data_IF_561931765267
#
_entry.id   IF_561931765267
#
_cell.length_a   1.000
_cell.length_b   1.000
_cell.length_c   1.000
_cell.angle_alpha   90.00
_cell.angle_beta   90.00
_cell.angle_gamma   90.00
#
_symmetry.space_group_name_H-M   'P 1'
#
loop_
_entity.id
_entity.type
_entity.pdbx_description
1 polymer ?
#
# COMPACT_ATOMS: atom_id res chain seq x y z
N UNK A 1 55.91 -42.56 -27.05
CA UNK A 1 56.73 -43.05 -26.25
C UNK A 1 56.66 -42.47 -24.56
N UNK A 2 56.48 -42.50 -24.02
CA UNK A 2 56.71 -41.91 -22.45
C UNK A 2 57.20 -40.79 -22.06
N UNK A 3 56.97 -40.01 -20.55
CA UNK A 3 55.98 -40.31 -19.69
C UNK A 3 56.22 -39.27 -18.75
N UNK A 4 55.19 -38.52 -18.50
CA UNK A 4 54.34 -37.82 -17.14
C UNK A 4 55.64 -37.99 -15.71
N UNK A 5 56.20 -37.03 -15.49
CA UNK A 5 56.34 -36.55 -13.94
C UNK A 5 56.08 -35.52 -13.39
N UNK A 6 55.05 -35.36 -12.46
CA UNK A 6 54.67 -34.34 -11.58
C UNK A 6 55.61 -34.75 -10.06
N UNK A 7 56.31 -33.55 -9.81
CA UNK A 7 56.99 -33.16 -8.22
C UNK A 7 56.08 -32.30 -7.44
N UNK A 8 55.29 -32.26 -6.54
CA UNK A 8 55.33 -32.13 -5.16
C UNK A 8 56.37 -31.19 -4.39
N UNK A 9 56.77 -30.43 -4.02
CA UNK A 9 57.27 -29.88 -3.01
C UNK A 9 56.82 -28.82 -2.22
N UNK A 10 56.29 -29.45 -0.52
CA UNK A 10 55.89 -28.46 -0.22
C UNK A 10 57.16 -27.87 0.83
N UNK A 11 56.99 -26.28 1.23
CA UNK A 11 58.22 -25.32 1.44
C UNK A 11 57.73 -24.90 2.72
N UNK A 12 57.03 -24.89 3.81
CA UNK A 12 55.97 -24.18 5.16
C UNK A 12 58.05 -23.78 5.73
N UNK A 13 57.59 -22.46 5.26
CA UNK A 13 58.62 -21.34 6.90
C UNK A 13 57.89 -20.19 6.80
N UNK A 14 57.60 -20.04 8.34
CA UNK A 14 57.43 -19.05 9.34
C UNK A 14 57.77 -17.65 9.01
N UNK A 15 57.02 -16.58 9.11
CA UNK A 15 57.55 -15.34 9.72
C UNK A 15 56.40 -14.70 10.42
N UNK A 16 55.98 -14.24 11.71
CA UNK A 16 56.15 -13.13 12.22
C UNK A 16 54.99 -12.13 12.45
N UNK A 17 53.88 -12.48 13.34
CA UNK A 17 53.23 -11.49 13.35
C UNK A 17 53.70 -10.44 13.94
N UNK A 18 53.80 -8.69 13.56
CA UNK A 18 53.83 -7.47 14.57
C UNK A 18 52.63 -7.34 15.72
N UNK A 19 53.30 -8.27 16.74
CA UNK A 19 52.23 -7.29 18.18
C UNK A 19 52.75 -6.30 18.19
N UNK A 20 51.97 -4.88 18.40
CA UNK A 20 51.86 -3.95 18.73
C UNK A 20 52.02 -3.89 20.58
N UNK A 21 53.09 -2.96 20.98
CA UNK A 21 53.35 -2.72 22.56
C UNK A 21 52.17 -2.57 22.96
N UNK A 22 51.51 -3.08 24.18
CA UNK A 22 50.29 -2.50 25.39
C UNK A 22 51.21 -1.59 26.23
N UNK A 23 50.88 -0.32 26.41
CA UNK A 23 51.24 0.67 27.25
C UNK A 23 50.81 0.26 28.52
N UNK A 24 51.59 0.71 29.77
CA UNK A 24 51.43 0.11 30.98
C UNK A 24 50.40 1.16 32.17
N UNK A 25 49.55 0.55 32.76
CA UNK A 25 48.64 0.80 33.80
C UNK A 25 48.96 2.24 34.65
N UNK A 26 48.77 3.10 35.07
CA UNK A 26 48.83 4.42 35.57
C UNK A 26 48.76 4.09 37.48
N UNK A 27 49.37 4.38 37.98
CA UNK A 27 49.45 4.43 39.64
C UNK A 27 48.13 4.74 39.94
N UNK A 28 47.98 4.08 41.35
CA UNK A 28 46.39 5.13 41.90
C UNK A 28 46.64 5.96 42.73
N UNK A 29 45.86 6.94 42.25
CA UNK A 29 45.76 8.62 42.48
C UNK A 29 44.68 8.38 43.84
N UNK A 30 45.25 9.44 44.86
CA UNK A 30 44.43 9.43 46.32
C UNK A 30 42.55 9.75 46.25
N UNK A 31 42.08 9.09 46.89
CA UNK A 31 40.78 9.72 47.16
C UNK A 31 40.82 11.33 48.25
N UNK A 32 40.47 12.18 47.32
CA UNK A 32 39.71 13.17 47.85
C UNK A 32 38.19 13.16 47.65
N UNK A 33 37.84 13.57 49.00
CA UNK A 33 36.28 13.40 49.36
C UNK A 33 35.57 14.64 48.71
N UNK A 34 34.88 14.88 47.71
CA UNK A 34 34.05 15.74 47.36
C UNK A 34 32.17 15.13 47.41
N UNK A 35 31.73 15.76 48.18
CA UNK A 35 30.37 15.57 48.26
C UNK A 35 29.54 15.29 47.48
N UNK A 36 28.66 14.82 47.40
CA UNK A 36 27.17 14.26 46.87
C UNK A 36 26.20 15.08 46.50
N UNK A 37 26.53 16.09 45.41
CA UNK A 37 25.43 17.13 45.15
C UNK A 37 24.62 16.01 44.17
N UNK A 38 23.52 15.61 44.18
CA UNK A 38 22.40 14.94 42.95
C UNK A 38 22.48 15.96 42.18
N UNK A 39 22.39 15.84 40.39
CA UNK A 39 21.67 16.40 39.95
C UNK A 39 20.46 15.62 39.55
N UNK A 40 19.37 16.81 39.99
CA UNK A 40 18.03 16.64 39.41
C UNK A 40 18.08 16.41 37.99
N UNK A 41 18.94 15.30 37.56
CA UNK A 41 18.08 15.64 35.72
C UNK A 41 16.84 15.26 35.74
N UNK A 42 16.27 16.79 35.29
CA UNK A 42 15.10 16.26 34.25
C UNK A 42 15.56 15.28 32.74
N UNK A 43 14.12 14.73 32.30
CA UNK A 43 14.76 13.44 31.52
C UNK A 43 15.10 14.37 30.09
N UNK A 44 16.68 14.11 29.82
CA UNK A 44 17.00 14.56 28.73
C UNK A 44 16.54 13.57 27.41
N UNK A 45 15.39 14.54 26.85
CA UNK A 45 14.28 14.32 25.82
C UNK A 45 15.20 13.65 24.90
N UNK A 46 14.94 12.35 24.17
CA UNK A 46 16.38 11.68 22.83
C UNK A 46 15.94 12.96 21.74
N UNK A 47 16.91 12.86 21.26
CA UNK A 47 17.08 13.44 20.03
C UNK A 47 15.67 12.36 19.29
N UNK A 48 14.69 12.79 18.23
CA UNK A 48 13.49 12.77 17.49
C UNK A 48 13.78 11.36 16.56
N UNK A 49 13.51 10.36 16.87
CA UNK A 49 13.73 9.26 15.99
C UNK A 49 13.08 9.66 14.47
N UNK A 50 14.08 9.37 13.27
CA UNK A 50 13.78 10.11 11.96
C UNK A 50 12.36 9.00 11.94
N UNK A 51 11.71 9.74 11.42
CA UNK A 51 10.31 9.13 10.44
C UNK A 51 10.47 8.29 9.93
N UNK A 52 10.33 6.57 9.47
CA UNK A 52 10.30 5.46 8.57
C UNK A 52 9.66 6.25 7.35
N UNK A 53 8.41 6.97 7.59
CA UNK A 53 8.50 7.47 6.09
C UNK A 53 8.74 8.39 5.10
N UNK A 54 9.98 9.24 6.08
CA UNK A 54 10.50 10.24 5.41
C UNK A 54 12.09 9.50 4.91
N UNK A 55 12.10 8.72 6.01
CA UNK A 55 13.24 7.32 5.21
C UNK A 55 12.54 7.07 3.78
N UNK A 56 11.68 6.61 3.60
CA UNK A 56 10.98 5.91 2.72
C UNK A 56 11.03 6.93 1.43
N UNK A 57 10.49 8.00 1.30
CA UNK A 57 11.27 9.41 0.56
C UNK A 57 12.40 9.15 -0.15
N UNK A 58 13.33 9.18 1.05
CA UNK A 58 14.91 9.66 0.78
C UNK A 58 15.51 8.21 0.19
N UNK A 59 14.83 7.22 0.28
CA UNK A 59 15.16 5.76 -0.23
C UNK A 59 14.62 5.64 -1.95
N UNK A 60 13.05 5.97 -1.97
CA UNK A 60 12.70 6.05 -3.62
C UNK A 60 13.23 7.19 -4.24
N UNK A 61 13.36 8.53 -3.75
CA UNK A 61 14.13 9.45 -4.69
C UNK A 61 15.84 8.76 -4.94
N UNK A 62 16.48 8.24 -4.01
CA UNK A 62 17.82 7.59 -4.21
C UNK A 62 17.42 6.99 -5.18
N UNK A 63 16.69 5.64 -5.54
CA UNK A 63 16.38 4.72 -6.10
C UNK A 63 16.32 4.94 -7.36
N UNK A 64 15.22 6.29 -7.89
CA UNK A 64 14.73 6.87 -8.58
C UNK A 64 15.57 7.84 -9.58
N UNK A 65 16.61 8.38 -8.47
CA UNK A 65 17.46 9.16 -9.48
C UNK A 65 18.98 8.23 -9.49
N UNK A 66 18.99 7.33 -9.32
CA UNK A 66 20.12 6.16 -9.34
C UNK A 66 20.50 5.73 -11.14
N UNK A 67 20.90 6.70 -11.92
CA UNK A 67 20.49 5.90 -13.09
C UNK A 67 21.78 4.74 -14.08
N UNK A 68 22.56 4.28 -12.86
CA UNK A 68 23.34 3.45 -13.34
C UNK A 68 23.05 2.40 -14.19
N UNK A 69 24.02 1.88 -14.78
CA UNK A 69 23.64 0.82 -15.91
C UNK A 69 23.40 -0.90 -15.76
N UNK A 70 24.26 -1.30 -14.15
CA UNK A 70 24.25 -2.24 -13.51
C UNK A 70 24.69 -2.37 -12.13
N UNK A 71 24.29 -3.09 -11.28
CA UNK A 71 24.76 -3.20 -10.42
C UNK A 71 25.61 -3.84 -9.70
N UNK A 72 26.80 -4.16 -10.37
CA UNK A 72 28.25 -4.39 -10.03
C UNK A 72 28.59 -5.71 -11.14
N UNK A 73 28.27 -5.69 -12.57
CA UNK A 73 28.62 -7.13 -13.21
C UNK A 73 27.36 -7.05 -14.14
N UNK A 74 28.11 -7.76 -15.02
CA UNK A 74 26.60 -8.69 -16.34
C UNK A 74 25.59 -9.31 -15.43
N UNK A 75 25.48 -10.10 -14.53
CA UNK A 75 24.81 -10.79 -13.98
C UNK A 75 23.98 -9.56 -13.16
N UNK A 76 24.24 -8.25 -12.69
CA UNK A 76 23.41 -7.53 -11.70
C UNK A 76 22.19 -6.22 -12.33
N UNK A 77 21.67 -6.41 -12.74
CA UNK A 77 20.83 -5.66 -13.85
C UNK A 77 20.49 -4.41 -12.89
N UNK A 78 19.95 -3.21 -13.45
CA UNK A 78 20.11 -2.18 -12.64
C UNK A 78 18.55 -2.09 -11.68
N UNK A 79 18.01 -2.91 -11.84
CA UNK A 79 16.93 -3.41 -11.18
C UNK A 79 17.16 -3.90 -9.65
N UNK A 80 18.48 -4.33 -9.38
CA UNK A 80 18.63 -5.00 -8.07
C UNK A 80 19.09 -4.12 -7.03
N UNK A 81 19.19 -2.58 -7.44
CA UNK A 81 19.83 -2.20 -6.54
C UNK A 81 19.49 -0.76 -6.90
N UNK A 82 18.22 -0.26 -7.96
CA UNK A 82 17.83 1.31 -8.41
C UNK A 82 16.69 1.05 -9.20
N UNK A 83 15.84 2.10 -8.96
CA UNK A 83 14.46 2.66 -9.82
C UNK A 83 13.75 2.36 -8.38
N UNK A 84 12.42 2.49 -8.51
CA UNK A 84 10.96 2.06 -7.88
C UNK A 84 10.33 0.87 -8.71
N UNK A 85 10.18 -0.36 -8.01
CA UNK A 85 9.18 -1.21 -8.16
C UNK A 85 7.99 -0.84 -7.83
N UNK A 86 6.29 -0.55 -9.04
CA UNK A 86 5.64 -0.34 -8.44
C UNK A 86 4.60 -1.63 -8.29
N UNK A 87 3.75 -2.29 -7.76
CA UNK A 87 2.83 -3.13 -8.34
C UNK A 87 1.37 -2.67 -8.07
N UNK A 88 0.72 -2.28 -8.99
CA UNK A 88 -0.30 -1.78 -9.42
C UNK A 88 -1.04 -2.39 -8.36
N UNK A 89 -2.71 -2.43 -7.53
CA UNK A 89 -3.63 -3.10 -7.23
C UNK A 89 -4.68 -2.79 -7.40
N UNK A 90 -6.06 -3.74 -7.38
CA UNK A 90 -7.59 -3.00 -7.21
C UNK A 90 -7.22 -3.95 -5.47
N UNK A 91 -8.03 -2.97 -5.26
CA UNK A 91 -8.44 -3.55 -3.40
C UNK A 91 -9.86 -4.08 -2.87
N UNK A 92 -9.77 -5.51 -2.69
CA UNK A 92 -11.05 -5.78 -2.20
C UNK A 92 -10.39 -6.49 -0.88
N UNK A 93 -11.72 -6.56 -0.09
CA UNK A 93 -11.99 -7.78 1.14
C UNK A 93 -11.56 -9.34 0.87
N UNK A 94 -11.85 -9.60 -0.02
CA UNK A 94 -11.45 -10.95 0.10
C UNK A 94 -9.93 -11.48 -0.55
N UNK A 95 -9.20 -10.52 -0.78
CA UNK A 95 -7.89 -11.06 -0.95
C UNK A 95 -6.61 -9.64 -0.16
N UNK A 96 -5.24 -10.41 -0.02
CA UNK A 96 -4.67 -9.31 0.53
C UNK A 96 -3.75 -8.68 -0.88
N UNK A 97 -3.34 -7.39 -1.05
CA UNK A 97 -3.22 -7.01 -2.61
C UNK A 97 -1.67 -7.56 -2.51
N UNK A 98 -0.46 -8.09 -1.61
CA UNK A 98 1.00 -8.55 -1.64
C UNK A 98 0.64 -9.75 -1.35
N UNK A 99 -0.36 -10.86 -1.90
CA UNK A 99 -0.32 -12.21 -2.47
C UNK A 99 -0.68 -12.08 -3.79
N UNK A 100 0.05 -12.84 -4.23
CA UNK A 100 -0.42 -13.32 -5.84
C UNK A 100 -1.60 -13.95 -6.19
N UNK A 101 -1.91 -13.07 -6.96
CA UNK A 101 -3.30 -14.37 -8.02
C UNK A 101 -2.66 -15.86 -7.82
N UNK A 102 -3.56 -16.91 -7.42
CA UNK A 102 -3.64 -18.23 -7.22
C UNK A 102 -3.62 -18.75 -8.65
N UNK A 103 -4.14 -18.33 -9.25
CA UNK A 103 -4.49 -18.65 -11.16
C UNK A 103 -3.24 -17.67 -11.97
N UNK A 104 -2.42 -16.81 -11.39
CA UNK A 104 -1.66 -16.64 -12.17
C UNK A 104 -0.08 -17.47 -11.93
N UNK A 105 0.64 -17.33 -12.91
CA UNK A 105 1.82 -17.94 -12.88
C UNK A 105 3.06 -17.12 -12.44
N UNK A 106 2.70 -15.45 -12.35
CA UNK A 106 4.05 -15.09 -11.86
C UNK A 106 3.22 -14.06 -11.15
N UNK A 107 3.90 -12.39 -10.80
CA UNK A 107 3.38 -11.11 -10.62
C UNK A 107 3.31 -10.14 -11.39
N UNK A 108 2.99 -9.50 -11.83
CA UNK A 108 3.32 -8.02 -12.79
C UNK A 108 3.87 -6.97 -11.58
N UNK A 109 5.01 -6.07 -12.18
CA UNK A 109 5.21 -4.58 -11.64
C UNK A 109 5.66 -4.14 -12.95
N UNK A 110 5.41 -2.62 -12.32
CA UNK A 110 6.00 -1.67 -13.00
C UNK A 110 7.42 -1.12 -12.68
N UNK A 111 8.34 -0.64 -12.97
CA UNK A 111 9.53 -0.26 -13.04
C UNK A 111 10.04 1.52 -13.14
N UNK A 112 9.69 2.21 -12.05
CA UNK A 112 10.04 3.62 -12.91
C UNK A 112 11.56 4.25 -12.39
N UNK A 113 12.20 4.84 -13.02
CA UNK A 113 13.92 5.53 -12.83
C UNK A 113 13.78 7.24 -13.49
N UNK A 114 14.16 7.57 -13.16
CA UNK A 114 14.38 8.98 -13.92
C UNK A 114 14.33 9.39 -15.40
N UNK A 115 15.11 8.25 -16.05
CA UNK A 115 15.24 7.83 -17.32
C UNK A 115 14.63 6.82 -17.90
N UNK A 116 13.65 6.32 -17.29
CA UNK A 116 12.63 5.11 -17.99
C UNK A 116 11.51 5.71 -16.70
N UNK A 117 10.40 6.42 -17.44
CA UNK A 117 8.86 6.85 -16.83
C UNK A 117 7.61 6.20 -17.48
N UNK A 118 6.35 6.92 -16.93
CA UNK A 118 4.79 6.33 -17.42
C UNK A 118 4.60 7.52 -17.14
N UNK A 119 2.92 8.22 -17.68
CA UNK A 119 1.78 8.51 -16.76
C UNK A 119 0.73 7.53 -16.23
N UNK A 120 0.72 6.38 -16.24
CA UNK A 120 -0.46 5.64 -16.08
C UNK A 120 0.09 4.25 -15.84
N UNK A 121 -0.57 4.11 -14.62
CA UNK A 121 -0.21 2.30 -14.45
C UNK A 121 -1.28 1.49 -14.92
N UNK A 122 -1.46 0.40 -14.71
CA UNK A 122 -2.19 -1.13 -15.31
C UNK A 122 -3.72 -0.80 -15.36
N UNK A 123 -4.40 -0.83 -15.99
CA UNK A 123 -5.73 -0.54 -15.50
C UNK A 123 -6.68 0.45 -14.85
N UNK A 124 -5.60 1.49 -15.13
CA UNK A 124 -6.07 2.74 -14.69
C UNK A 124 -5.78 2.86 -12.78
N UNK A 125 -5.58 1.53 -12.26
CA UNK A 125 -5.83 1.35 -10.88
C UNK A 125 -4.64 3.03 -10.02
N UNK A 126 -5.18 3.03 -8.94
CA UNK A 126 -4.44 4.46 -8.27
C UNK A 126 -3.40 4.23 -7.31
N UNK A 127 -3.65 2.90 -6.64
CA UNK A 127 -2.82 2.48 -5.89
C UNK A 127 -2.23 1.18 -5.59
N UNK A 128 -1.00 0.78 -5.10
CA UNK A 128 -0.45 -0.37 -4.92
C UNK A 128 0.36 -0.60 -3.62
N UNK A 129 1.81 -1.07 -4.20
CA UNK A 129 2.78 -1.53 -3.12
C UNK A 129 4.24 -1.28 -3.94
N UNK A 130 5.10 -0.63 -3.01
CA UNK A 130 6.41 -0.29 -3.33
C UNK A 130 7.18 -1.76 -3.03
N UNK A 131 8.10 -2.19 -3.90
CA UNK A 131 8.89 -3.25 -3.27
C UNK A 131 10.94 -2.20 -2.70
N UNK A 132 11.76 -2.65 -1.73
CA UNK A 132 12.66 -2.74 -1.84
C UNK A 132 13.04 -3.08 -3.22
N UNK A 133 14.03 -2.62 -3.60
CA UNK A 133 15.48 -3.22 -4.50
C UNK A 133 15.94 -4.19 -3.75
N UNK A 134 16.71 -5.44 -4.76
CA UNK A 134 16.99 -6.41 -4.48
C UNK A 134 18.22 -6.86 -3.32
N UNK A 135 19.14 -5.57 -3.49
CA UNK A 135 20.31 -5.40 -2.97
C UNK A 135 20.26 -4.50 -1.16
N UNK A 136 18.86 -4.09 -1.37
CA UNK A 136 18.45 -3.27 -0.02
C UNK A 136 17.84 -4.22 1.41
N UNK A 137 17.50 -5.23 0.65
CA UNK A 137 17.09 -6.13 1.49
C UNK A 137 15.74 -5.66 2.91
N UNK A 138 14.50 -5.98 2.61
CA UNK A 138 13.68 -6.41 3.75
C UNK A 138 13.78 -6.79 4.89
N UNK A 139 14.66 -6.55 6.00
CA UNK A 139 14.51 -8.14 7.09
C UNK A 139 13.56 -8.92 7.62
N UNK A 140 14.20 -10.25 6.96
CA UNK A 140 12.89 -11.25 7.17
C UNK A 140 12.34 -11.30 5.63
N UNK A 141 12.31 -10.81 4.60
CA UNK A 141 11.52 -11.50 3.80
C UNK A 141 12.10 -12.02 2.55
N UNK A 142 11.07 -12.64 1.60
CA UNK A 142 11.52 -13.17 0.82
C UNK A 142 12.17 -12.52 -0.47
N UNK A 143 13.43 -12.96 -0.66
CA UNK A 143 14.00 -12.54 -2.34
C UNK A 143 13.19 -12.75 -3.35
N UNK A 144 12.91 -12.27 -3.95
CA UNK A 144 12.01 -12.12 -5.16
C UNK A 144 12.75 -11.77 -6.55
N UNK A 145 12.92 -12.73 -7.73
CA UNK A 145 13.67 -12.25 -8.65
C UNK A 145 12.50 -11.81 -9.59
N UNK A 146 13.07 -11.25 -10.44
CA UNK A 146 12.58 -10.83 -11.98
C UNK A 146 12.62 -11.64 -12.69
N UNK A 147 11.92 -12.19 -13.49
CA UNK A 147 11.82 -13.37 -14.23
C UNK A 147 12.12 -12.67 -16.16
N UNK A 148 11.38 -11.77 -16.59
CA UNK A 148 11.30 -10.93 -17.56
C UNK A 148 11.33 -9.54 -17.60
N UNK A 149 11.48 -8.69 -18.52
CA UNK A 149 11.13 -7.24 -18.69
C UNK A 149 10.18 -6.58 -19.79
N UNK A 150 9.48 -6.19 -20.19
CA UNK A 150 9.03 -5.57 -21.03
C UNK A 150 8.53 -4.39 -21.13
N UNK A 151 9.41 -3.40 -22.37
CA UNK A 151 9.93 -2.09 -22.40
C UNK A 151 8.05 -1.18 -22.33
N UNK A 152 6.97 -1.71 -22.67
CA UNK A 152 5.62 -1.87 -22.15
C UNK A 152 4.70 -2.94 -21.70
N UNK A 153 3.67 -2.41 -21.44
CA UNK A 153 2.57 -3.12 -20.93
C UNK A 153 2.96 -4.68 -22.10
N UNK A 154 3.71 -5.81 -21.59
CA UNK A 154 3.74 -7.34 -22.05
C UNK A 154 2.28 -8.20 -22.07
N UNK A 155 1.50 -7.69 -21.71
CA UNK A 155 -0.33 -8.43 -21.66
C UNK A 155 0.30 -10.13 -21.42
N UNK A 156 1.06 -9.97 -19.76
CA UNK A 156 1.49 -11.31 -19.55
C UNK A 156 0.44 -12.12 -19.06
N UNK A 157 -0.72 -11.66 -18.29
CA UNK A 157 -1.97 -12.90 -18.30
C UNK A 157 -2.27 -13.69 -19.79
N UNK A 158 -1.96 -13.16 -20.94
CA UNK A 158 -1.96 -14.07 -21.92
C UNK A 158 -0.74 -15.16 -22.40
N UNK A 159 -0.04 -14.67 -21.92
CA UNK A 159 1.18 -15.81 -21.69
C UNK A 159 1.41 -16.40 -21.06
N UNK A 160 1.03 -18.08 -21.83
CA UNK A 160 0.59 -19.28 -20.73
C UNK A 160 2.10 -19.87 -20.42
N UNK A 161 2.92 -19.83 -20.94
CA UNK A 161 4.27 -20.29 -21.12
C UNK A 161 5.54 -19.56 -20.22
N UNK A 162 6.31 -20.29 -20.07
CA UNK A 162 7.65 -19.83 -19.08
C UNK A 162 7.23 -18.57 -18.06
N UNK A 163 6.05 -18.91 -17.05
CA UNK A 163 5.93 -17.91 -15.99
C UNK A 163 5.04 -16.77 -16.42
N UNK A 164 4.76 -16.31 -17.68
CA UNK A 164 4.31 -15.21 -18.40
C UNK A 164 5.50 -14.76 -19.24
N UNK A 165 6.41 -15.24 -19.27
CA UNK A 165 7.72 -14.58 -20.31
C UNK A 165 7.65 -15.65 -20.98
N UNK A 166 7.10 -16.24 -21.84
CA UNK A 166 6.62 -16.92 -23.36
C UNK A 166 6.14 -15.92 -24.47
N UNK A 167 5.75 -16.72 -25.33
CA UNK A 167 4.67 -16.22 -26.14
C UNK A 167 3.61 -16.25 -25.82
N UNK A 168 2.49 -14.68 -26.08
CA UNK A 168 1.00 -14.92 -26.07
C UNK A 168 0.40 -15.77 -27.27
N UNK A 169 -0.80 -16.15 -26.68
CA UNK A 169 -1.60 -17.40 -28.17
C UNK A 169 -1.54 -16.95 -29.01
N UNK A 170 -1.83 -15.28 -29.32
CA UNK A 170 -2.32 -14.86 -30.25
C UNK A 170 -0.68 -14.17 -31.23
N UNK A 171 -0.30 -14.28 -30.58
CA UNK A 171 1.18 -13.84 -31.83
C UNK A 171 2.62 -14.51 -31.04
N UNK A 172 2.28 -15.93 -31.56
CA UNK A 172 2.84 -17.41 -31.15
C UNK A 172 4.72 -16.79 -31.49
N UNK A 173 4.33 -16.23 -32.59
CA UNK A 173 6.23 -16.10 -33.38
C UNK A 173 6.79 -15.16 -32.81
N UNK A 174 6.13 -13.61 -33.29
CA UNK A 174 6.81 -12.60 -32.57
C UNK A 174 6.80 -12.17 -31.44
N UNK A 175 6.08 -12.69 -30.72
CA UNK A 175 5.96 -12.94 -29.15
C UNK A 175 7.01 -13.42 -28.12
N UNK A 176 7.74 -13.94 -28.81
CA UNK A 176 8.67 -14.89 -28.13
C UNK A 176 9.38 -14.09 -27.47
N UNK A 177 10.27 -14.53 -26.30
CA UNK A 177 11.33 -14.19 -25.60
C UNK A 177 12.22 -13.15 -26.65
N UNK A 178 12.87 -12.52 -26.17
CA UNK A 178 13.59 -11.14 -27.40
C UNK A 178 14.99 -12.48 -27.83
N UNK A 179 15.54 -12.80 -26.77
CA UNK A 179 16.88 -13.70 -27.17
C UNK A 179 16.89 -14.97 -28.21
N UNK A 180 15.49 -14.96 -27.99
CA UNK A 180 14.89 -16.74 -29.04
C UNK A 180 14.18 -16.15 -30.54
N UNK A 181 14.66 -14.72 -30.62
CA UNK A 181 14.42 -13.73 -31.86
C UNK A 181 15.69 -13.35 -32.41
N UNK A 182 16.51 -13.57 -31.53
CA UNK A 182 17.99 -12.52 -31.96
C UNK A 182 17.95 -10.84 -31.53
N UNK A 183 16.86 -10.40 -31.18
CA UNK A 183 16.64 -9.39 -30.73
C UNK A 183 17.44 -8.46 -29.52
N UNK A 184 18.25 -8.59 -29.65
CA UNK A 184 19.64 -8.37 -28.76
C UNK A 184 20.05 -6.78 -27.89
N UNK A 185 19.49 -5.65 -29.50
CA UNK A 185 19.18 -4.23 -29.14
C UNK A 185 18.27 -3.75 -29.00
N UNK A 186 18.35 -2.29 -28.45
CA UNK A 186 16.80 -1.45 -28.28
C UNK A 186 16.56 -1.21 -29.40
N UNK A 187 17.35 -1.07 -30.29
CA UNK A 187 16.80 -0.49 -31.66
C UNK A 187 16.59 -1.48 -32.21
N UNK A 188 16.94 -2.60 -32.29
CA UNK A 188 16.37 -4.26 -33.15
C UNK A 188 14.71 -4.22 -32.49
N UNK A 189 14.98 -4.06 -31.36
CA UNK A 189 13.16 -4.00 -30.61
C UNK A 189 12.12 -2.73 -31.09
N UNK A 190 12.69 -1.81 -30.84
CA UNK A 190 11.94 -0.49 -31.14
C UNK A 190 11.66 -0.67 -33.15
N UNK A 191 12.21 -1.41 -33.78
CA UNK A 191 12.01 -1.61 -35.13
C UNK A 191 11.09 -2.63 -34.98
N UNK A 192 11.05 -4.40 -34.44
CA UNK A 192 9.99 -4.96 -34.41
C UNK A 192 8.63 -4.50 -33.87
N UNK A 193 9.05 -3.73 -32.55
CA UNK A 193 7.88 -2.79 -31.77
C UNK A 193 7.25 -2.07 -32.94
N UNK A 194 7.58 -1.07 -33.54
CA UNK A 194 6.91 -0.25 -34.05
C UNK A 194 6.44 -0.86 -35.70
N UNK A 195 6.35 -1.61 -35.81
CA UNK A 195 5.79 -2.63 -37.08
C UNK A 195 4.79 -3.39 -36.33
N UNK A 196 4.27 -3.70 -35.23
CA UNK A 196 3.50 -4.47 -34.27
C UNK A 196 1.96 -3.83 -34.74
N UNK A 197 1.28 -4.50 -35.11
CA UNK A 197 -0.74 -4.22 -34.68
C UNK A 197 -0.65 -3.80 -33.43
N UNK A 198 -0.91 -5.15 -32.45
CA UNK A 198 -0.86 -5.31 -31.02
C UNK A 198 0.46 -5.02 -30.75
N UNK A 199 0.80 -3.98 -29.57
CA UNK A 199 1.92 -3.79 -29.37
C UNK A 199 1.96 -4.43 -28.12
N UNK A 200 1.00 -4.73 -27.08
CA UNK A 200 1.02 -5.46 -25.87
C UNK A 200 1.45 -7.32 -26.44
N UNK A 201 0.49 -7.74 -26.77
CA UNK A 201 0.28 -8.92 -27.47
C UNK A 201 1.65 -9.39 -28.23
N UNK A 202 2.20 -7.88 -28.84
CA UNK A 202 3.15 -8.35 -30.01
C UNK A 202 4.17 -8.71 -29.56
N UNK A 203 4.71 -8.07 -28.61
CA UNK A 203 6.17 -7.45 -28.02
C UNK A 203 6.96 -8.76 -27.87
N UNK A 204 8.33 -8.12 -27.72
CA UNK A 204 8.89 -9.64 -27.53
C UNK A 204 9.56 -8.98 -25.46
N UNK A 205 9.59 -9.79 -24.74
CA UNK A 205 10.40 -9.50 -23.39
C UNK A 205 11.68 -9.85 -23.21
N UNK A 206 12.79 -9.51 -23.16
CA UNK A 206 14.35 -9.80 -22.71
C UNK A 206 14.35 -10.92 -21.40
N UNK A 207 14.69 -11.67 -21.18
CA UNK A 207 15.27 -12.64 -20.25
C UNK A 207 15.97 -12.14 -19.02
N UNK A 208 15.51 -12.00 -18.16
CA UNK A 208 16.04 -11.81 -16.77
C UNK A 208 16.96 -13.30 -15.92
N UNK A 209 16.75 -14.22 -16.84
CA UNK A 209 17.42 -15.32 -16.49
C UNK A 209 18.42 -15.71 -16.90
N UNK A 210 18.96 -14.67 -18.19
CA UNK A 210 20.02 -15.05 -18.80
C UNK A 210 21.41 -14.59 -17.98
N UNK A 211 22.29 -15.24 -18.73
CA UNK A 211 24.15 -14.74 -18.44
C UNK A 211 23.76 -13.29 -18.46
N UNK A 212 23.64 -12.66 -19.88
CA UNK A 212 23.37 -11.15 -20.20
C UNK A 212 22.34 -10.37 -19.43
N UNK A 213 21.95 -10.83 -18.48
CA UNK A 213 20.64 -9.95 -17.69
C UNK A 213 20.70 -8.83 -17.59
N UNK A 214 22.08 -8.27 -17.06
CA UNK A 214 22.38 -6.58 -16.99
C UNK A 214 22.48 -5.70 -18.53
N UNK A 215 23.04 -6.53 -18.85
CA UNK A 215 23.16 -5.73 -20.93
C UNK A 215 21.60 -5.75 -21.43
N UNK A 216 20.81 -6.84 -20.96
CA UNK A 216 19.50 -6.86 -21.70
C UNK A 216 18.39 -6.00 -20.52
N UNK A 217 18.58 -5.67 -19.19
CA UNK A 217 17.71 -4.78 -18.65
C UNK A 217 18.24 -3.01 -18.68
N UNK A 218 19.78 -3.05 -19.82
CA UNK A 218 20.60 -1.58 -19.97
C UNK A 218 19.20 -1.85 -21.33
N UNK A 219 19.24 -2.58 -22.52
CA UNK A 219 18.03 -2.43 -23.66
C UNK A 219 16.93 -2.14 -23.18
N UNK A 220 16.75 -2.94 -21.94
CA UNK A 220 14.74 -2.62 -21.67
C UNK A 220 15.22 -0.99 -21.12
N UNK A 221 16.07 -0.24 -20.59
CA UNK A 221 15.77 1.09 -20.39
C UNK A 221 16.05 1.87 -21.69
N UNK A 222 16.37 1.55 -22.61
CA UNK A 222 17.01 2.34 -23.76
C UNK A 222 15.88 2.14 -25.02
N UNK A 223 15.37 0.54 -24.79
CA UNK A 223 14.11 0.89 -25.84
C UNK A 223 12.69 1.59 -25.03
N UNK A 224 12.87 1.76 -23.91
CA UNK A 224 11.56 2.74 -23.12
C UNK A 224 11.95 4.12 -23.52
N UNK A 225 13.05 4.55 -23.62
CA UNK A 225 13.80 5.85 -24.12
C UNK A 225 13.62 6.08 -25.25
N UNK A 226 13.57 5.16 -26.09
CA UNK A 226 13.94 5.68 -27.78
C UNK A 226 11.98 5.86 -28.30
N UNK A 227 11.26 5.69 -27.46
CA UNK A 227 9.81 4.99 -27.21
C UNK A 227 9.27 5.95 -27.77
N UNK A 228 8.30 6.06 -28.74
CA UNK A 228 7.22 7.07 -29.38
C UNK A 228 6.51 7.87 -27.80
N UNK A 229 5.76 8.96 -28.10
CA UNK A 229 5.22 9.33 -26.99
C UNK A 229 3.93 8.60 -27.12
N UNK A 230 3.13 8.37 -28.34
CA UNK A 230 2.14 7.65 -28.29
C UNK A 230 1.98 6.09 -27.32
N UNK A 231 3.19 5.73 -27.24
CA UNK A 231 3.07 4.22 -26.16
C UNK A 231 3.84 4.44 -25.11
N UNK A 232 4.40 5.68 -24.67
CA UNK A 232 5.09 6.39 -23.50
C UNK A 232 4.37 6.32 -22.04
N UNK A 233 3.38 6.68 -22.71
CA UNK A 233 2.15 6.86 -21.56
C UNK A 233 1.68 5.38 -20.58
N UNK A 234 1.47 4.36 -21.53
CA UNK A 234 1.08 3.19 -20.90
C UNK A 234 2.51 2.24 -19.81
N UNK A 235 2.55 1.77 -18.93
CA UNK A 235 3.58 1.55 -17.82
C UNK A 235 4.00 0.12 -18.57
N UNK A 236 6.02 0.21 -18.38
CA UNK A 236 6.91 -1.25 -18.58
C UNK A 236 5.69 -2.09 -17.58
N UNK A 237 6.38 -3.47 -17.84
CA UNK A 237 5.74 -4.75 -16.89
C UNK A 237 7.63 -5.64 -16.69
N UNK A 238 7.57 -5.59 -15.76
CA UNK A 238 8.36 -6.67 -14.98
C UNK A 238 7.67 -7.64 -14.49
N UNK A 239 7.71 -8.95 -14.49
CA UNK A 239 7.72 -9.76 -14.47
C UNK A 239 7.99 -10.80 -13.42
N UNK A 240 7.86 -10.61 -12.17
CA UNK A 240 8.32 -11.93 -11.06
C UNK A 240 7.98 -13.29 -10.60
N UNK A 241 8.67 -13.68 -10.19
CA UNK A 241 8.64 -14.82 -9.79
C UNK A 241 7.57 -15.16 -8.83
N UNK A 242 6.12 -16.05 -9.02
CA UNK A 242 5.42 -16.06 -7.75
C UNK A 242 5.96 -16.72 -6.87
N UNK A 243 5.33 -15.90 -5.37
CA UNK A 243 5.91 -16.32 -4.55
C UNK A 243 4.51 -17.36 -3.70
N UNK A 244 4.91 -17.84 -2.34
CA UNK A 244 3.24 -18.38 -1.76
C UNK A 244 2.05 -17.50 -0.66
N UNK A 245 0.97 -17.88 -1.27
CA UNK A 245 0.08 -16.83 -0.30
C UNK A 245 0.58 -16.72 0.99
N UNK A 246 0.35 -15.38 1.53
CA UNK A 246 0.68 -15.15 3.21
C UNK A 246 1.86 -14.85 3.66
N UNK A 247 2.82 -14.76 2.35
CA UNK A 247 4.42 -14.70 2.41
C UNK A 247 4.64 -13.27 3.01
N UNK A 248 5.71 -13.01 3.88
CA UNK A 248 6.37 -11.97 3.76
C UNK A 248 7.17 -11.24 2.81
N UNK A 249 7.13 -10.47 1.75
CA UNK A 249 7.76 -9.81 1.24
C UNK A 249 8.29 -8.59 1.28
N UNK A 250 9.22 -7.72 0.73
CA UNK A 250 9.73 -6.76 0.90
C UNK A 250 8.89 -5.52 0.60
N UNK A 251 8.32 -5.34 1.06
CA UNK A 251 7.37 -4.00 0.41
C UNK A 251 7.83 -2.94 1.75
N UNK A 252 8.46 -2.03 0.60
CA UNK A 252 9.03 -0.67 1.57
C UNK A 252 7.71 0.72 1.46
N UNK A 253 6.49 0.65 1.15
CA UNK A 253 5.63 2.01 1.23
C UNK A 253 4.70 0.89 0.62
N UNK A 254 3.10 0.97 0.64
CA UNK A 254 2.22 1.67 0.01
C UNK A 254 2.00 2.81 -0.79
N UNK A 255 1.21 2.74 -1.79
CA UNK A 255 1.24 4.17 -2.22
C UNK A 255 -0.29 4.20 -3.20
N UNK A 256 -0.28 5.75 -3.56
CA UNK A 256 -1.81 6.47 -4.05
C UNK A 256 -1.22 7.52 -5.03
N UNK A 257 -2.03 7.72 -5.86
CA UNK A 257 -2.07 8.52 -7.38
C UNK A 257 -2.87 9.64 -6.71
N UNK A 258 -2.55 10.62 -6.31
CA UNK A 258 -3.61 12.16 -6.30
C UNK A 258 -4.25 12.42 -7.54
N UNK A 259 -5.82 12.45 -6.76
CA UNK A 259 -6.42 13.09 -8.12
C UNK A 259 -7.22 11.53 -8.51
N UNK A 260 -7.40 10.22 -8.02
CA UNK A 260 -7.73 8.78 -8.28
C UNK A 260 -8.99 8.93 -7.39
N UNK A 261 -9.79 8.45 -7.02
CA UNK A 261 -11.03 8.54 -6.38
C UNK A 261 -10.95 7.30 -5.54
N UNK A 262 -10.91 7.32 -4.28
CA UNK A 262 -10.72 5.70 -3.57
C UNK A 262 -9.39 5.24 -3.17
N UNK A 263 -8.23 6.57 -3.88
CA UNK A 263 -6.89 5.36 -4.20
C UNK A 263 -6.37 5.67 -2.66
N UNK A 264 -6.51 6.81 -1.99
CA UNK A 264 -6.31 6.97 -0.54
C UNK A 264 -6.70 5.87 0.52
N UNK A 265 -7.97 5.69 0.11
CA UNK A 265 -8.36 5.21 1.39
C UNK A 265 -8.03 3.41 1.22
N UNK A 266 -7.77 3.27 0.06
CA UNK A 266 -6.84 1.50 -0.42
C UNK A 266 -6.04 1.83 0.07
N UNK A 267 -4.86 2.68 -0.52
CA UNK A 267 -3.84 2.43 0.83
C UNK A 267 -3.67 2.65 2.04
N UNK A 268 -4.55 3.00 2.70
CA UNK A 268 -4.72 3.08 4.50
C UNK A 268 -5.02 2.04 4.79
N UNK A 269 -6.34 0.99 3.88
CA UNK A 269 -6.38 -0.14 3.90
C UNK A 269 -5.40 -0.94 3.91
N UNK A 270 -4.32 -1.10 2.89
CA UNK A 270 -3.62 -2.11 2.51
C UNK A 270 -2.26 -1.71 4.21
N UNK A 271 -2.17 -0.70 4.25
CA UNK A 271 -1.27 -0.07 5.73
C UNK A 271 -1.94 -0.82 6.52
N UNK A 272 -3.31 -1.04 7.21
CA UNK A 272 -3.62 -1.42 8.41
C UNK A 272 -3.93 -3.03 8.51
N UNK A 273 -4.12 -3.49 7.51
CA UNK A 273 -4.03 -5.22 7.08
C UNK A 273 -2.29 -5.87 7.32
N UNK A 274 -1.56 -4.85 6.74
CA UNK A 274 -0.41 -5.09 6.51
C UNK A 274 0.47 -5.48 7.91
N UNK A 275 0.09 -4.07 8.80
CA UNK A 275 0.24 -4.04 9.96
C UNK A 275 -0.43 -5.40 10.98
N UNK A 276 -1.71 -5.12 10.83
CA UNK A 276 -2.80 -6.63 11.41
C UNK A 276 -1.59 -7.97 11.26
N UNK A 277 -1.31 -8.11 9.70
CA UNK A 277 -0.81 -9.47 9.39
C UNK A 277 0.48 -9.77 9.53
N UNK A 278 1.24 -8.63 9.86
CA UNK A 278 2.65 -8.82 10.21
C UNK A 278 3.94 -7.80 11.49
N UNK A 279 2.76 -7.27 11.74
CA UNK A 279 2.86 -6.52 13.33
C UNK A 279 4.24 -5.35 12.65
N UNK A 280 4.03 -5.21 11.59
CA UNK A 280 4.99 -4.22 10.85
C UNK A 280 4.13 -2.83 10.29
N UNK A 281 5.18 -1.69 10.49
CA UNK A 281 4.67 -0.59 9.44
C UNK A 281 5.29 -0.46 8.48
N UNK A 282 4.34 0.04 7.63
CA UNK A 282 4.79 0.56 5.79
C UNK A 282 4.13 1.44 6.04
N UNK A 283 5.14 2.60 5.29
CA UNK A 283 4.10 3.75 5.16
C UNK A 283 3.41 4.20 3.88
N UNK A 284 2.55 5.06 4.01
CA UNK A 284 1.81 4.96 2.90
C UNK A 284 2.54 6.38 2.48
N UNK A 285 2.67 6.75 0.83
CA UNK A 285 3.55 7.15 0.12
C UNK A 285 2.65 8.36 -1.21
N UNK A 286 2.61 9.52 -1.22
CA UNK A 286 2.10 10.24 -2.35
C UNK A 286 2.70 10.13 -3.44
N UNK A 287 2.72 9.25 -4.26
CA UNK A 287 3.29 9.01 -5.74
C UNK A 287 2.80 10.15 -6.79
N UNK A 288 3.52 10.96 -7.04
CA UNK A 288 2.89 11.34 -8.52
C UNK A 288 3.87 10.60 -9.87
N UNK A 289 2.74 10.71 -11.24
CA UNK A 289 3.89 10.14 -11.77
C UNK A 289 4.06 10.60 -12.99
N UNK A 290 5.11 11.15 -13.56
CA UNK A 290 5.22 11.95 -14.53
C UNK A 290 4.34 12.20 -15.88
N UNK A 291 4.38 13.57 -15.95
CA UNK A 291 2.60 13.95 -17.18
C UNK A 291 3.55 13.77 -18.34
N UNK A 292 4.94 13.62 -18.59
CA UNK A 292 5.37 13.71 -19.87
C UNK A 292 6.64 12.97 -20.36
N UNK A 293 7.41 12.65 -20.68
CA UNK A 293 8.58 12.56 -21.19
C UNK A 293 9.62 12.88 -20.35
N UNK A 294 9.91 14.08 -20.23
CA UNK A 294 10.78 15.34 -19.98
C UNK A 294 10.44 15.38 -17.71
N UNK A 295 9.58 14.91 -17.81
CA UNK A 295 8.92 15.54 -16.20
C UNK A 295 9.76 14.38 -15.44
N UNK A 296 9.70 14.39 -14.01
CA UNK A 296 10.23 13.27 -13.08
C UNK A 296 8.63 12.92 -12.11
N UNK A 297 8.78 11.86 -11.77
CA UNK A 297 7.98 11.30 -10.85
C UNK A 297 8.03 11.96 -9.64
N UNK A 298 6.95 12.10 -8.51
CA UNK A 298 7.61 12.54 -7.03
C UNK A 298 7.22 11.69 -5.81
N UNK A 299 7.73 11.85 -5.10
CA UNK A 299 7.34 10.81 -4.22
C UNK A 299 7.55 11.51 -2.45
N UNK A 300 6.23 12.47 -2.07
CA UNK A 300 6.19 12.49 -0.66
C UNK A 300 5.68 11.67 0.66
N UNK A 301 6.02 11.87 1.91
CA UNK A 301 5.50 11.34 3.08
C UNK A 301 4.33 12.23 3.59
N UNK A 302 3.50 12.38 3.74
CA UNK A 302 2.23 13.03 4.72
C UNK A 302 1.70 12.47 5.87
N UNK A 303 1.74 12.84 6.98
CA UNK A 303 1.61 12.19 7.99
C UNK A 303 -0.21 12.13 7.68
N UNK A 304 -0.83 12.99 7.91
CA UNK A 304 -2.08 12.71 7.98
C UNK A 304 -2.75 11.62 6.72
N UNK A 305 -2.08 11.13 5.79
CA UNK A 305 -1.89 10.00 4.80
C UNK A 305 -1.89 8.72 5.69
N UNK A 306 -1.29 8.63 6.74
CA UNK A 306 -1.08 7.45 7.98
C UNK A 306 -2.75 6.86 8.33
N UNK A 307 -2.79 5.88 8.98
CA UNK A 307 -3.84 5.21 9.40
C UNK A 307 -3.04 4.24 10.85
N UNK A 308 -2.23 3.72 10.70
CA UNK A 308 -0.30 3.61 11.41
C UNK A 308 0.11 4.57 11.75
N UNK A 309 0.07 4.66 12.95
CA UNK A 309 1.36 5.61 14.10
C UNK A 309 3.00 5.08 13.36
N UNK A 310 3.63 6.06 13.23
CA UNK A 310 4.97 5.73 12.55
C UNK A 310 5.50 5.61 13.84
N UNK A 311 6.64 4.03 14.00
CA UNK A 311 7.14 4.49 15.21
C UNK A 311 8.37 5.00 15.50
N UNK A 312 8.98 6.22 14.45
CA UNK A 312 9.71 7.12 14.30
C UNK A 312 9.61 8.38 14.82
N UNK A 313 7.65 8.83 15.15
CA UNK A 313 7.44 9.90 15.85
C UNK A 313 7.14 9.29 17.12
N UNK A 314 7.96 8.65 18.09
CA UNK A 314 7.49 7.74 19.36
C UNK A 314 6.49 7.09 19.57
N UNK A 315 5.61 6.98 18.54
CA UNK A 315 4.12 6.72 18.84
C UNK A 315 3.44 7.78 18.79
N UNK A 316 3.58 8.57 18.47
CA UNK A 316 2.80 10.08 19.10
C UNK A 316 2.12 10.86 17.60
N UNK A 317 2.58 10.33 16.39
CA UNK A 317 2.18 10.78 15.26
C UNK A 317 1.00 10.05 14.76
N UNK A 318 0.85 10.58 13.20
CA UNK A 318 -0.97 10.64 12.81
C UNK A 318 -1.12 9.34 12.61
N UNK A 319 -1.04 8.83 13.01
CA UNK A 319 -2.45 7.38 13.80
C UNK A 319 -3.75 8.13 14.31
N UNK A 320 -4.77 7.61 14.51
CA UNK A 320 -6.19 7.94 15.10
C UNK A 320 -5.60 8.88 16.59
N UNK A 321 -5.09 10.14 16.31
CA UNK A 321 -4.96 11.30 17.44
C UNK A 321 -5.36 10.66 19.14
N UNK A 322 -4.32 10.33 19.87
CA UNK A 322 -4.23 9.41 20.92
C UNK A 322 -5.10 10.90 22.25
N UNK A 323 -5.12 12.52 21.50
CA UNK A 323 -6.09 12.88 22.68
C UNK A 323 -7.29 12.90 21.51
N UNK A 324 -7.70 12.40 20.79
CA UNK A 324 -9.32 12.47 19.90
C UNK A 324 -9.59 10.87 19.74
N UNK A 325 -10.16 10.42 21.07
CA UNK A 325 -10.46 8.99 20.76
C UNK A 325 -10.98 8.02 19.35
N UNK A 326 -10.84 7.16 18.95
CA UNK A 326 -11.02 6.63 17.95
C UNK A 326 -12.41 7.56 17.12
N UNK A 327 -11.83 8.13 15.88
CA UNK A 327 -12.81 8.47 14.93
C UNK A 327 -13.05 8.03 13.94
N UNK A 328 -13.95 7.30 13.91
CA UNK A 328 -14.33 6.82 12.69
C UNK A 328 -14.99 7.63 11.60
N UNK A 329 -13.87 7.94 10.48
CA UNK A 329 -14.33 8.87 9.26
C UNK A 329 -15.02 8.03 8.62
N UNK A 330 -16.52 8.59 7.89
CA UNK A 330 -16.68 7.59 6.62
C UNK A 330 -16.71 8.08 5.33
N UNK A 331 -15.85 9.55 5.15
CA UNK A 331 -15.13 9.66 4.43
C UNK A 331 -14.21 8.79 3.63
N UNK A 332 -13.74 8.06 4.43
CA UNK A 332 -12.43 7.60 3.79
C UNK A 332 -12.59 6.20 3.94
N UNK A 333 -13.70 5.29 4.61
CA UNK A 333 -14.39 3.99 4.51
C UNK A 333 -14.75 3.40 2.89
N UNK A 334 -14.39 2.78 2.65
CA UNK A 334 -14.79 2.08 1.40
C UNK A 334 -15.97 0.79 1.16
N UNK A 335 -17.00 1.54 1.15
CA UNK A 335 -18.13 0.54 1.23
C UNK A 335 -18.73 0.18 -0.20
N UNK A 336 -18.50 -1.44 -0.11
CA UNK A 336 -18.98 -2.70 -1.15
C UNK A 336 -20.24 -2.75 -1.20
N UNK A 337 -21.14 -1.51 -2.18
CA UNK A 337 -22.47 -1.27 -2.91
C UNK A 337 -23.39 -1.86 -1.73
N UNK A 338 -24.61 -1.76 -2.55
CA UNK A 338 -25.64 -1.43 -1.96
C UNK A 338 -26.15 -2.55 -0.61
N UNK A 339 -26.36 -2.01 0.23
CA UNK A 339 -26.99 -3.29 1.23
C UNK A 339 -28.48 -3.66 0.97
N UNK A 340 -28.59 -5.02 0.18
CA UNK A 340 -30.13 -5.41 0.40
C UNK A 340 -30.72 -6.73 1.40
N UNK A 341 -31.92 -7.03 1.24
CA UNK A 341 -32.25 -8.17 2.08
C UNK A 341 -31.28 -9.35 1.55
N UNK A 342 -30.59 -9.76 1.10
CA UNK A 342 -29.95 -10.66 0.53
C UNK A 342 -28.14 -10.99 1.31
N UNK A 343 -28.07 -9.19 1.49
CA UNK A 343 -26.51 -9.06 2.10
C UNK A 343 -27.04 -8.40 3.32
N UNK A 344 -27.12 -9.35 4.55
CA UNK A 344 -27.48 -8.59 5.87
C UNK A 344 -26.55 -7.84 6.49
N UNK A 345 -25.60 -7.82 6.34
CA UNK A 345 -24.32 -6.72 7.50
C UNK A 345 -23.16 -6.35 6.45
N UNK A 346 -22.37 -5.00 6.87
CA UNK A 346 -21.21 -4.71 6.16
C UNK A 346 -20.47 -4.64 7.95
N UNK A 347 -19.02 -5.71 7.96
CA UNK A 347 -18.02 -5.14 9.21
C UNK A 347 -17.06 -4.14 9.02
N UNK A 348 -16.99 -3.54 9.60
CA UNK A 348 -15.63 -2.26 9.24
C UNK A 348 -14.64 -2.70 10.41
N UNK A 349 -13.23 -3.24 10.48
CA UNK A 349 -12.07 -3.61 11.36
C UNK A 349 -11.99 -2.31 12.01
N UNK A 350 -11.90 -2.34 13.50
CA UNK A 350 -11.26 -1.48 14.23
C UNK A 350 -10.04 -1.45 14.79
N UNK A 351 -9.18 -1.06 15.43
CA UNK A 351 -8.08 -1.52 16.13
C UNK A 351 -8.00 -2.47 17.22
N UNK A 352 -9.11 -2.26 18.17
CA UNK A 352 -9.84 -3.10 19.27
C UNK A 352 -11.43 -3.53 19.18
N UNK A 353 -11.72 -3.51 17.89
CA UNK A 353 -13.01 -4.47 17.61
C UNK A 353 -13.23 -4.26 15.68
N UNK A 354 -14.74 -4.23 15.83
CA UNK A 354 -15.20 -3.52 14.38
C UNK A 354 -16.56 -3.29 14.46
N UNK A 355 -17.18 -2.50 13.45
CA UNK A 355 -18.76 -2.09 13.25
C UNK A 355 -19.09 -2.37 12.54
N UNK A 356 -20.43 -3.09 12.67
CA UNK A 356 -21.34 -3.91 11.50
C UNK A 356 -22.42 -2.98 11.39
N UNK A 357 -23.16 -2.54 10.26
CA UNK A 357 -24.12 -2.20 9.60
C UNK A 357 -25.11 -3.59 9.38
N UNK A 358 -26.11 -3.06 10.19
CA UNK A 358 -27.53 -3.86 9.43
C UNK A 358 -28.90 -2.74 9.33
N UNK A 359 -29.50 -3.49 8.48
CA UNK A 359 -31.16 -2.95 8.32
C UNK A 359 -32.17 -4.02 8.90
N UNK A 360 -33.05 -3.62 9.44
CA UNK A 360 -34.46 -4.43 9.32
C UNK A 360 -35.27 -3.48 8.58
N UNK A 361 -35.99 -4.67 7.33
CA UNK A 361 -36.53 -4.08 6.24
C UNK A 361 -38.18 -4.93 5.72
N UNK A 362 -39.09 -3.94 6.08
CA UNK A 362 -40.15 -4.66 5.19
C UNK A 362 -40.32 -4.33 3.86
N UNK A 363 -39.57 -4.98 2.97
CA UNK A 363 -40.14 -5.76 1.93
C UNK A 363 -39.43 -4.72 0.72
N UNK A 364 -38.54 -3.64 0.68
CA UNK A 364 -37.85 -2.62 0.04
C UNK A 364 -36.36 -2.32 -0.02
N UNK A 365 -35.23 -2.28 -0.95
CA UNK A 365 -34.27 -2.07 -0.85
C UNK A 365 -33.81 -0.72 -0.43
N UNK A 366 -32.74 -0.65 0.84
CA UNK A 366 -31.94 0.19 1.30
C UNK A 366 -30.74 0.58 0.46
N UNK A 367 -30.71 1.61 0.45
CA UNK A 367 -29.34 2.28 -0.73
C UNK A 367 -28.27 2.97 0.82
N UNK A 368 -27.32 1.87 1.29
CA UNK A 368 -26.20 2.13 1.68
C UNK A 368 -25.14 2.26 0.41
N UNK A 369 -24.61 3.72 0.23
CA UNK A 369 -23.60 3.56 -1.28
C UNK A 369 -22.77 4.75 -0.99
N UNK A 370 -21.56 4.31 -1.31
CA UNK A 370 -20.63 6.29 -1.48
C UNK A 370 -21.17 6.57 -3.02
N UNK A 371 -21.16 7.82 -2.34
CA UNK A 371 -21.96 8.70 -3.32
C UNK A 371 -21.21 9.07 -4.53
N UNK A 372 -21.15 8.48 -5.76
CA UNK A 372 -20.99 8.59 -6.90
C UNK A 372 -22.12 8.49 -7.72
N UNK A 373 -23.07 9.68 -7.79
CA UNK A 373 -23.07 10.74 -8.74
C UNK A 373 -23.39 12.07 -8.06
N UNK A 374 -22.39 13.36 -8.15
CA UNK A 374 -23.20 14.40 -7.46
C UNK A 374 -25.03 14.58 -8.11
N UNK A 375 -25.60 15.04 -6.64
CA UNK A 375 -26.39 15.69 -7.20
C UNK A 375 -26.10 17.53 -6.78
N UNK A 376 -26.94 18.52 -7.03
CA UNK A 376 -26.30 19.77 -6.76
C UNK A 376 -26.19 19.93 -5.65
N UNK A 377 -26.53 19.25 -4.82
CA UNK A 377 -26.85 19.89 -2.91
C UNK A 377 -25.38 18.84 -2.24
N UNK A 378 -24.89 17.85 -2.53
CA UNK A 378 -24.05 16.47 -1.56
C UNK A 378 -23.06 16.27 -1.88
N UNK A 379 -21.97 16.44 -1.13
CA UNK A 379 -20.81 16.19 -1.56
C UNK A 379 -20.23 15.36 -0.28
N UNK A 380 -19.41 14.30 -0.62
CA UNK A 380 -18.43 13.59 0.51
C UNK A 380 -18.97 12.27 0.01
N UNK A 381 -18.24 11.21 0.94
CA UNK A 381 -18.75 9.50 1.07
C UNK A 381 -19.25 9.84 3.10
N UNK A 382 -21.01 9.42 2.76
CA UNK A 382 -21.26 9.22 4.31
C UNK A 382 -22.45 8.01 4.13
N UNK A 383 -22.83 7.68 5.23
CA UNK A 383 -23.92 6.43 5.03
C UNK A 383 -24.97 7.47 5.04
N UNK A 384 -25.71 7.21 3.92
CA UNK A 384 -27.20 7.83 3.24
C UNK A 384 -28.05 6.61 3.62
N UNK A 385 -29.01 7.08 3.81
CA UNK A 385 -30.65 6.32 4.36
C UNK A 385 -31.35 7.18 3.37
N UNK A 386 -32.79 6.65 2.74
CA UNK A 386 -33.72 6.59 1.94
C UNK A 386 -34.87 5.92 2.21
N UNK A 387 -35.79 6.77 3.71
CA UNK A 387 -36.99 5.73 3.62
C UNK A 387 -38.23 6.30 2.84
N UNK A 388 -39.09 5.12 2.35
CA UNK A 388 -39.89 5.95 1.81
C UNK A 388 -41.11 6.16 2.65
N UNK A 389 -42.46 6.50 1.82
CA UNK A 389 -43.44 6.69 2.90
C UNK A 389 -44.17 5.48 2.74
N UNK A 390 -44.59 5.16 4.05
CA UNK A 390 -45.24 4.03 4.71
C UNK A 390 -44.69 2.32 5.21
N UNK A 391 -43.20 2.59 5.29
CA UNK A 391 -42.53 1.73 5.24
C UNK A 391 -41.70 1.57 6.71
N UNK A 392 -42.30 0.29 7.65
CA UNK A 392 -40.95 0.32 8.62
C UNK A 392 -39.52 0.11 8.58
N UNK A 393 -38.87 0.80 8.40
CA UNK A 393 -37.43 0.97 8.21
C UNK A 393 -36.51 1.31 9.15
N UNK A 394 -35.75 0.25 9.61
CA UNK A 394 -34.77 0.36 10.84
C UNK A 394 -33.56 0.19 10.68
N UNK A 395 -32.55 1.46 10.16
CA UNK A 395 -30.98 1.08 9.74
C UNK A 395 -30.14 1.54 10.96
N UNK A 396 -29.50 1.02 11.26
CA UNK A 396 -28.67 0.78 12.23
C UNK A 396 -26.76 0.51 12.06
N UNK A 397 -25.96 1.16 13.24
CA UNK A 397 -24.63 0.30 13.15
C UNK A 397 -24.88 -0.02 14.41
N UNK A 398 -23.85 -1.25 14.73
CA UNK A 398 -23.54 -1.36 15.82
C UNK A 398 -21.76 -1.71 15.97
N UNK A 399 -21.04 -0.67 17.25
CA UNK A 399 -19.91 -0.58 17.42
C UNK A 399 -19.65 -1.55 18.54
N UNK A 400 -18.36 -3.00 17.96
CA UNK A 400 -18.15 -3.70 18.90
C UNK A 400 -16.67 -3.43 18.76
N UNK A 401 -16.04 -3.10 20.21
CA UNK A 401 -14.97 -2.18 20.70
C UNK A 401 -14.54 -2.58 22.31
N UNK A 402 -13.68 -2.70 22.29
CA UNK A 402 -12.72 -2.72 23.68
C UNK A 402 -13.31 -1.89 24.97
N UNK A 403 -13.77 -1.91 26.09
CA UNK A 403 -13.89 -1.48 26.90
C UNK A 403 -14.13 0.28 26.73
N UNK A 404 -14.89 0.38 26.30
CA UNK A 404 -15.24 1.98 26.07
C UNK A 404 -16.61 2.79 27.22
N UNK A 405 -16.75 4.09 27.56
CA UNK A 405 -17.48 4.78 28.76
C UNK A 405 -18.23 6.01 27.53
N UNK A 406 -18.23 6.43 26.38
CA UNK A 406 -18.66 7.18 25.06
C UNK A 406 -18.91 7.17 24.23
N UNK A 407 -19.86 7.10 23.21
CA UNK A 407 -19.98 7.28 21.98
C UNK A 407 -20.27 8.71 21.60
N UNK A 408 -19.50 8.81 20.73
CA UNK A 408 -20.24 10.54 20.31
C UNK A 408 -20.42 10.40 18.32
N UNK A 409 -21.81 10.69 18.23
CA UNK A 409 -21.97 10.51 16.76
C UNK A 409 -22.18 11.88 15.88
N UNK A 410 -21.67 12.65 15.45
CA UNK A 410 -22.22 13.38 14.30
C UNK A 410 -22.83 13.04 13.13
N UNK A 411 -24.04 14.07 12.79
CA UNK A 411 -24.42 13.87 12.00
C UNK A 411 -25.41 15.11 11.19
N UNK A 412 -26.20 14.71 10.34
CA UNK A 412 -26.88 15.79 9.52
C UNK A 412 -28.10 15.09 8.79
N UNK A 413 -29.42 16.18 9.04
CA UNK A 413 -30.37 15.05 8.32
C UNK A 413 -30.49 16.61 7.44
N UNK A 414 -31.33 16.08 6.12
CA UNK A 414 -31.74 16.60 4.84
C UNK A 414 -33.31 16.00 5.06
N UNK A 415 -33.86 17.18 4.53
CA UNK A 415 -35.53 16.56 4.06
C UNK A 415 -36.34 16.82 6.03
N UNK A 416 -37.01 18.33 5.94
CA UNK A 416 -37.00 18.68 7.05
C UNK A 416 -37.88 18.20 7.98
N UNK A 417 -38.21 16.61 8.68
CA UNK A 417 -38.60 16.26 9.31
C UNK A 417 -38.37 15.44 10.49
N UNK A 418 -39.07 15.31 11.77
CA UNK A 418 -38.13 14.21 12.86
C UNK A 418 -37.72 12.86 12.30
N UNK A 419 -36.61 12.81 12.67
CA UNK A 419 -36.29 11.34 13.24
C UNK A 419 -35.19 11.38 14.33
N UNK A 420 -35.10 9.88 14.82
CA UNK A 420 -34.64 9.71 16.46
C UNK A 420 -33.51 8.80 15.61
N UNK A 421 -32.54 8.79 16.70
CA UNK A 421 -31.24 8.06 16.76
C UNK A 421 -31.67 7.24 18.56
N UNK A 422 -31.62 5.93 18.39
CA UNK A 422 -31.38 5.32 19.74
C UNK A 422 -30.18 4.07 20.04
N UNK A 423 -29.54 4.60 21.08
CA UNK A 423 -28.32 3.62 21.16
C UNK A 423 -28.66 2.81 22.05
N UNK A 424 -28.46 2.01 22.36
CA UNK A 424 -28.34 0.89 23.21
C UNK A 424 -26.82 0.75 23.69
N UNK A 425 -26.59 0.73 24.82
CA UNK A 425 -25.47 0.83 25.45
C UNK A 425 -25.27 -0.01 26.44
N UNK A 426 -24.55 -1.60 26.45
CA UNK A 426 -24.80 -2.78 27.30
C UNK A 426 -26.22 -2.80 27.54
N UNK A 427 -26.69 -2.49 28.31
CA UNK A 427 -27.85 -3.27 28.84
C UNK A 427 -28.91 -1.76 29.21
N UNK A 428 -28.77 -0.73 28.40
CA UNK A 428 -29.14 0.52 28.97
C UNK A 428 -29.42 1.09 26.97
N UNK A 429 -31.35 1.76 27.39
CA UNK A 429 -31.32 2.41 25.54
C UNK A 429 -31.58 3.81 25.99
N UNK A 430 -31.08 4.59 25.36
CA UNK A 430 -30.86 5.99 24.89
C UNK A 430 -32.03 6.22 23.86
N UNK A 431 -32.94 7.40 23.55
CA UNK A 431 -33.37 7.84 22.53
C UNK A 431 -33.17 8.97 22.36
N UNK A 432 -32.56 10.08 21.43
CA UNK A 432 -32.33 11.32 21.34
C UNK A 432 -33.17 11.67 20.05
N UNK A 433 -33.77 12.35 20.04
CA UNK A 433 -34.82 13.39 18.88
C UNK A 433 -33.67 13.97 17.66
N UNK A 434 -33.67 13.82 16.50
CA UNK A 434 -32.52 14.63 15.42
C UNK A 434 -33.27 15.83 15.11
N UNK A 435 -32.58 16.69 14.51
CA UNK A 435 -33.34 17.99 14.07
C UNK A 435 -31.77 18.88 13.29
N UNK A 436 -32.21 18.94 11.79
CA UNK A 436 -30.96 20.30 11.16
C UNK A 436 -29.54 19.06 11.13
N UNK A 437 -28.78 19.57 11.69
CA UNK A 437 -27.27 19.03 12.27
C UNK A 437 -26.76 19.21 13.50
N UNK A 438 -25.74 18.09 14.06
CA UNK A 438 -25.50 17.92 15.28
C UNK A 438 -24.43 17.00 15.64
N UNK A 439 -24.27 17.00 17.16
CA UNK A 439 -23.26 15.52 17.59
C UNK A 439 -24.01 15.42 18.98
N UNK A 440 -24.59 14.00 18.83
CA UNK A 440 -25.28 13.46 20.05
C UNK A 440 -24.05 12.87 20.70
N UNK A 441 -23.90 13.02 22.04
CA UNK A 441 -22.88 11.81 23.21
C UNK A 441 -23.58 10.93 24.02
N UNK A 442 -23.66 9.82 23.92
CA UNK A 442 -24.27 8.95 24.75
C UNK A 442 -23.08 8.12 25.90
N UNK A 443 -23.24 8.42 27.03
CA UNK A 443 -22.00 8.36 28.17
C UNK A 443 -22.95 6.94 29.10
N UNK A 444 -22.26 6.06 29.06
CA UNK A 444 -22.23 4.53 29.68
C UNK A 444 -21.53 4.92 30.88
N UNK A 445 -22.99 4.31 32.05
CA UNK A 445 -23.11 4.88 33.62
C UNK A 445 -21.17 4.11 33.66
N UNK A 446 -21.08 2.55 33.51
CA UNK A 446 -20.26 2.06 32.96
C UNK A 446 -19.88 1.50 32.15
N UNK A 447 -18.08 0.81 31.92
CA UNK A 447 -17.31 0.52 31.10
C UNK A 447 -18.12 -0.61 30.16
N UNK A 448 -18.40 -0.22 29.08
CA UNK A 448 -18.96 -1.46 28.05
C UNK A 448 -17.88 -1.80 26.70
N UNK A 449 -18.61 -2.51 26.41
CA UNK A 449 -17.71 -3.27 25.55
C UNK A 449 -18.46 -3.20 24.00
N UNK A 450 -20.10 -2.84 23.98
CA UNK A 450 -20.80 -2.64 22.41
C UNK A 450 -21.55 -1.51 23.06
N UNK A 451 -22.15 -0.88 21.73
CA UNK A 451 -23.29 0.05 21.60
C UNK A 451 -23.85 -0.05 20.27
N UNK A 452 -25.61 -0.54 20.12
CA UNK A 452 -25.86 -0.50 18.94
C UNK A 452 -26.87 0.90 18.64
N UNK A 453 -26.14 1.76 17.65
CA UNK A 453 -26.98 2.60 17.04
C UNK A 453 -27.77 2.38 15.91
N UNK A 454 -29.17 3.27 16.74
CA UNK A 454 -30.54 2.99 15.20
C UNK A 454 -31.23 3.75 14.66
N UNK A 455 -31.54 4.31 13.82
CA UNK A 455 -32.30 5.46 13.41
C UNK A 455 -33.30 5.53 12.44
N UNK A 456 -34.39 5.73 13.00
CA UNK A 456 -35.69 5.69 12.46
C UNK A 456 -36.39 7.00 11.71
N UNK A 457 -36.76 6.79 11.07
CA UNK A 457 -37.45 8.27 10.55
C UNK A 457 -39.07 8.08 10.41
N UNK A 458 -39.51 9.23 10.66
CA UNK A 458 -41.25 9.10 11.03
C UNK A 458 -41.60 8.90 9.51
N UNK A 459 -41.97 7.47 9.13
CA UNK A 459 -42.66 7.78 7.71
C UNK A 459 -43.79 7.76 6.94
N UNK A 460 -44.62 8.94 7.73
CA UNK A 460 -45.92 9.12 6.87
C UNK A 460 -45.79 9.71 5.88
N UNK A 461 -44.74 10.94 5.47
CA UNK A 461 -44.94 11.95 5.21
C UNK A 461 -44.11 12.41 4.15
N UNK A 462 -42.29 11.89 3.99
CA UNK A 462 -41.87 12.10 3.07
C UNK A 462 -40.29 11.35 3.29
N UNK A 463 -39.49 11.39 1.95
CA UNK A 463 -37.64 10.51 2.50
C UNK A 463 -37.22 11.45 3.40
N UNK A 464 -36.95 10.80 4.62
CA UNK A 464 -35.70 11.37 5.02
C UNK A 464 -34.16 10.85 4.51
N UNK A 465 -33.13 11.63 4.91
CA UNK A 465 -32.23 11.76 4.29
C UNK A 465 -30.90 11.99 5.64
N UNK A 466 -30.44 10.55 6.43
CA UNK A 466 -29.59 11.03 7.65
C UNK A 466 -28.08 10.50 7.21
N UNK A 467 -28.06 11.41 7.60
CA UNK A 467 -25.93 11.74 6.80
C UNK A 467 -25.36 11.52 8.77
N UNK A 468 -24.22 10.41 8.73
CA UNK A 468 -23.28 10.16 9.36
C UNK A 468 -21.72 10.86 9.62
N UNK A 469 -21.88 11.96 9.49
CA UNK A 469 -20.27 12.53 9.08
C UNK A 469 -18.98 11.75 10.47
N UNK A 470 -19.27 11.59 11.45
CA UNK A 470 -18.23 10.76 12.03
C UNK A 470 -18.74 10.27 13.13
N UNK A 471 -18.18 9.09 13.81
CA UNK A 471 -18.32 8.53 15.05
C UNK A 471 -17.35 8.25 16.13
N UNK A 472 -17.59 8.81 17.17
CA UNK A 472 -16.23 9.10 18.22
C UNK A 472 -16.48 8.26 19.02
N UNK A 473 -15.28 7.38 19.55
CA UNK A 473 -15.46 6.59 20.85
C UNK A 473 -14.75 6.90 22.07
N UNK A 474 -14.95 7.07 22.92
CA UNK A 474 -14.13 7.51 24.40
C UNK A 474 -13.92 6.36 25.00
N UNK A 475 -12.63 6.34 26.27
CA UNK A 475 -12.70 5.66 27.18
C UNK A 475 -13.06 5.80 28.50
#
# INVERSE_FOLDING_TARGET
>A
MKRIFAVLLLVALAACDHVRPVAPPAPPGSISSQSVQSPSGAPVAGSPRALIGDQAVADLRRWYDDTRSDCGGATSPAFVCSGVMLRATANSANYLPWNPNPNSTGVSFSWIRKDTNFSKLAYGYGNGFIFYPKSENAAGSQVIDVECAFPHDGGTNDRPSLSGCGPTTQYPQSSRPCDDQGIQTYSSWLQSFNGLVNKHQGQCGWSMRSSARANRFTQFILARQGMAVANWSTQNELRMVKWAQNSIVPVRAFFYLPGIAGALGYAQEDQRRYKIAFNTFVPIIRLTLASSKSDAASFAYVGGDQVVPDPGDGGSGPGPDPGHGDIIDFENIPLQGPIDSTRGKIEIPLTTGWIEFGGWLSGAPTYVANAATPTPFISGHHLMTITRPGQYDRIGFTVFRGAFRSLEVSYTIEGGKQAYMMAEIGNEDEIKWLKGSGTLVFDAKKTVNFARVSFEGNVNEAPVTIRIDNVKVKE
#
